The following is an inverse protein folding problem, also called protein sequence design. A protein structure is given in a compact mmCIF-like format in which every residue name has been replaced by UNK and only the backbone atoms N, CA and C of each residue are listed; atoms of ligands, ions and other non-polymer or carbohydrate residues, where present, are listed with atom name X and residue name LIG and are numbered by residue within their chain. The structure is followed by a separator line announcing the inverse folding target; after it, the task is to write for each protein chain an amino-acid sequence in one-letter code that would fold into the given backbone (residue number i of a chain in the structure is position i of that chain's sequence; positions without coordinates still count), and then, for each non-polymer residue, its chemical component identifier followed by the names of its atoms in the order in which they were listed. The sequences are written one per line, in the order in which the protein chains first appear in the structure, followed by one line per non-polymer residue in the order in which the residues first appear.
data_IF_824160499842
#
_entry.id   IF_824160499842
#
_cell.length_a   1.000
_cell.length_b   1.000
_cell.length_c   1.000
_cell.angle_alpha   90.00
_cell.angle_beta   90.00
_cell.angle_gamma   90.00
#
_symmetry.space_group_name_H-M   'P 1'
#
loop_
_entity.id
_entity.type
_entity.pdbx_description
1 polymer ?
#
# COMPACT_ATOMS: atom_id res chain seq x y z
N UNK A 1 -18.19 -13.26 -15.40
CA UNK A 1 -16.99 -13.29 -14.96
C UNK A 1 -16.42 -14.16 -13.55
N UNK A 2 -15.41 -14.84 -13.96
CA UNK A 2 -14.76 -15.70 -12.70
C UNK A 2 -14.18 -15.57 -11.56
N UNK A 3 -14.93 -15.61 -10.71
CA UNK A 3 -15.09 -15.04 -9.29
C UNK A 3 -13.82 -16.03 -8.53
N UNK A 4 -12.65 -15.48 -8.51
CA UNK A 4 -11.29 -15.79 -7.55
C UNK A 4 -11.49 -15.67 -6.37
N UNK A 5 -11.62 -16.61 -6.03
CA UNK A 5 -12.03 -16.89 -4.36
C UNK A 5 -10.64 -17.05 -3.82
N UNK A 6 -10.57 -16.48 -2.74
CA UNK A 6 -9.42 -16.07 -2.08
C UNK A 6 -7.85 -17.38 -1.68
N UNK A 7 -8.31 -18.38 -2.32
CA UNK A 7 -7.65 -19.82 -1.81
C UNK A 7 -6.92 -19.94 -2.78
N UNK A 8 -5.89 -18.99 -3.82
CA UNK A 8 -5.10 -18.88 -4.89
C UNK A 8 -4.73 -17.80 -5.02
N UNK A 9 -4.87 -16.25 -3.84
CA UNK A 9 -4.73 -15.09 -4.30
C UNK A 9 -3.38 -14.73 -3.96
N UNK A 10 -2.33 -14.98 -3.51
CA UNK A 10 -0.71 -14.82 -3.13
C UNK A 10 -0.19 -16.40 -2.52
N UNK A 11 0.95 -16.47 -2.94
CA UNK A 11 2.65 -17.29 -2.17
C UNK A 11 1.96 -17.09 -0.81
N UNK A 12 1.64 -18.68 -0.55
CA UNK A 12 1.20 -19.02 1.26
C UNK A 12 0.26 -18.67 1.52
N UNK A 13 -0.69 -18.61 0.53
CA UNK A 13 -2.09 -18.42 0.57
C UNK A 13 -2.37 -19.99 1.30
N UNK A 14 -3.73 -19.54 2.77
CA UNK A 14 -3.93 -21.02 3.67
C UNK A 14 -4.33 -22.00 2.49
N UNK A 15 -4.44 -23.20 2.39
CA UNK A 15 -5.06 -24.33 1.32
C UNK A 15 -6.31 -24.41 1.64
N UNK A 16 -6.86 -24.17 0.88
CA UNK A 16 -9.04 -24.79 1.01
C UNK A 16 -8.48 -25.76 1.41
N UNK A 17 -9.38 -26.11 2.75
CA UNK A 17 -9.73 -27.24 3.23
C UNK A 17 -10.87 -27.90 2.44
N UNK A 18 -10.33 -29.19 1.67
CA UNK A 18 -11.17 -29.69 1.00
C UNK A 18 -12.73 -29.60 1.76
N UNK A 19 -13.69 -29.35 2.37
CA UNK A 19 -14.83 -29.56 3.33
C UNK A 19 -15.94 -28.18 3.45
N UNK A 20 -15.09 -26.99 3.07
CA UNK A 20 -16.17 -25.66 2.85
C UNK A 20 -16.93 -25.84 2.00
N UNK A 21 -18.03 -25.97 1.85
CA UNK A 21 -19.20 -25.89 1.05
C UNK A 21 -18.94 -24.53 0.24
N UNK A 22 -18.45 -24.49 -1.00
CA UNK A 22 -18.63 -23.06 -1.45
C UNK A 22 -19.25 -21.92 -1.12
N UNK A 23 -19.32 -21.33 -0.41
CA UNK A 23 -20.41 -20.38 -0.10
C UNK A 23 -20.61 -19.32 -1.09
N UNK A 24 -21.67 -19.47 -2.09
CA UNK A 24 -21.79 -18.84 -3.16
C UNK A 24 -22.14 -17.50 -2.78
N UNK A 25 -21.91 -16.40 -2.44
CA UNK A 25 -21.92 -15.07 -1.54
C UNK A 25 -21.67 -14.57 -3.00
N UNK A 26 -22.63 -13.75 -3.48
CA UNK A 26 -22.52 -13.28 -4.24
C UNK A 26 -22.00 -12.16 -3.97
N UNK A 27 -21.08 -10.79 -4.78
CA UNK A 27 -20.23 -9.79 -4.09
C UNK A 27 -21.22 -8.77 -4.14
N UNK A 28 -21.26 -8.02 -2.76
CA UNK A 28 -22.35 -7.38 -2.37
C UNK A 28 -21.73 -6.07 -3.10
N UNK A 29 -22.43 -5.09 -3.23
CA UNK A 29 -21.83 -3.64 -3.99
C UNK A 29 -22.01 -3.16 -2.55
N UNK A 30 -21.18 -2.05 -2.17
CA UNK A 30 -21.26 -1.06 -0.99
C UNK A 30 -21.86 -0.02 -1.78
N UNK A 31 -23.54 0.16 -0.70
CA UNK A 31 -24.04 1.45 -1.82
C UNK A 31 -23.49 2.68 -1.16
N UNK A 32 -23.46 3.55 -1.65
CA UNK A 32 -22.84 4.94 -1.60
C UNK A 32 -24.57 6.12 -1.93
N UNK A 33 -23.90 7.12 -0.60
CA UNK A 33 -25.14 7.91 -0.61
C UNK A 33 -24.80 9.24 -1.55
N UNK A 34 -23.32 9.21 -1.74
CA UNK A 34 -22.14 10.34 -2.40
C UNK A 34 -22.02 9.62 -3.44
N UNK A 35 -22.23 10.39 -4.61
CA UNK A 35 -21.07 9.70 -5.78
C UNK A 35 -20.27 10.47 -5.96
N UNK A 36 -19.67 10.95 -4.82
CA UNK A 36 -17.92 11.25 -5.36
C UNK A 36 -17.61 10.63 -4.96
N UNK A 37 -16.14 10.28 -5.43
CA UNK A 37 -14.85 9.73 -5.33
C UNK A 37 -14.51 9.78 -4.14
N UNK A 38 -14.60 8.51 -3.19
CA UNK A 38 -13.86 8.88 -1.70
C UNK A 38 -12.06 8.04 -1.65
N UNK A 39 -11.47 9.18 -1.53
CA UNK A 39 -9.85 8.68 -1.85
C UNK A 39 -9.06 8.72 -0.34
N UNK A 40 -8.03 7.94 0.33
CA UNK A 40 -7.52 7.72 1.49
C UNK A 40 -5.88 7.74 1.45
N UNK A 41 -5.05 8.65 2.27
CA UNK A 41 -3.89 9.27 1.71
C UNK A 41 -3.30 7.59 2.43
N UNK A 42 -2.33 7.25 2.01
CA UNK A 42 -1.70 5.96 2.20
C UNK A 42 -0.32 5.84 1.98
N UNK A 43 0.04 5.20 2.87
CA UNK A 43 2.00 4.90 2.98
C UNK A 43 2.89 4.02 2.53
N UNK A 44 3.55 3.88 1.92
CA UNK A 44 4.31 2.25 1.69
C UNK A 44 5.26 1.84 2.54
N UNK A 45 5.41 2.63 3.64
CA UNK A 45 6.59 2.65 4.34
C UNK A 45 6.86 1.89 5.50
N UNK A 46 6.03 0.73 5.60
CA UNK A 46 6.57 -0.28 6.93
C UNK A 46 6.81 -1.50 6.54
N UNK A 47 7.56 -2.09 7.29
CA UNK A 47 8.25 -3.47 6.66
C UNK A 47 8.42 -3.56 8.18
N UNK A 48 9.25 -5.33 8.21
CA UNK A 48 9.17 -6.24 9.30
C UNK A 48 10.97 -6.71 9.38
N UNK A 49 11.36 -7.01 10.59
CA UNK A 49 12.26 -7.30 10.44
C UNK A 49 12.82 -8.70 9.31
N UNK A 50 11.77 -9.63 8.71
CA UNK A 50 11.83 -10.93 8.10
C UNK A 50 11.88 -9.90 6.46
N UNK A 51 11.08 -8.87 6.15
CA UNK A 51 11.04 -8.44 4.75
C UNK A 51 12.53 -7.06 4.37
N UNK A 52 13.16 -6.85 5.82
CA UNK A 52 14.56 -6.01 6.06
C UNK A 52 15.43 -6.61 6.67
N UNK A 53 16.14 -7.57 5.99
CA UNK A 53 17.28 -7.72 6.06
C UNK A 53 17.13 -7.93 8.34
N UNK A 54 17.05 -8.81 8.92
CA UNK A 54 16.87 -9.01 9.65
C UNK A 54 16.45 -7.93 10.77
N UNK A 55 15.86 -6.81 10.55
CA UNK A 55 15.63 -5.38 11.30
C UNK A 55 14.95 -4.58 10.82
N UNK A 56 13.84 -4.27 12.01
CA UNK A 56 12.84 -3.65 12.10
C UNK A 56 13.01 -1.99 12.05
N UNK A 57 12.25 -1.48 10.93
CA UNK A 57 12.55 -0.18 10.19
C UNK A 57 12.28 0.58 11.25
N UNK A 58 12.67 2.05 10.00
CA UNK A 58 12.44 3.47 11.65
C UNK A 58 10.83 3.23 11.82
N UNK A 59 9.58 3.07 10.89
CA UNK A 59 8.61 3.00 11.19
C UNK A 59 7.68 2.87 12.22
N UNK A 60 8.30 1.60 12.73
CA UNK A 60 7.99 0.50 13.88
C UNK A 60 8.49 1.04 14.88
N UNK A 61 9.52 1.36 15.05
CA UNK A 61 10.94 1.92 16.01
C UNK A 61 10.48 2.80 16.60
N UNK A 62 10.66 4.18 15.57
CA UNK A 62 10.78 5.43 16.00
C UNK A 62 12.17 5.92 16.46
N UNK A 63 12.00 6.75 17.56
CA UNK A 63 13.94 7.03 18.16
C UNK A 63 13.39 5.80 19.58
N UNK A 64 12.30 5.46 19.90
CA UNK A 64 12.33 4.85 21.26
C UNK A 64 11.48 3.47 21.49
N UNK A 65 11.05 2.70 20.17
CA UNK A 65 10.75 1.31 20.34
C UNK A 65 11.04 0.33 20.36
N UNK A 66 11.25 -0.89 20.44
CA UNK A 66 11.87 -1.80 20.03
C UNK A 66 10.74 -2.79 19.75
N UNK A 67 10.43 -3.58 18.88
CA UNK A 67 9.80 -4.26 18.20
C UNK A 67 10.07 -6.11 18.52
N UNK A 68 11.54 -6.19 19.09
CA UNK A 68 11.82 -7.44 19.36
C UNK A 68 11.15 -7.66 20.86
N UNK A 69 11.07 -6.45 21.49
CA UNK A 69 9.99 -6.39 22.92
C UNK A 69 8.77 -6.93 22.99
N UNK A 70 8.41 -8.14 23.56
CA UNK A 70 6.91 -8.43 23.54
C UNK A 70 6.75 -8.78 25.28
N UNK A 71 5.53 -7.81 25.02
CA UNK A 71 4.81 -7.90 25.81
C UNK A 71 3.67 -9.44 26.40
N UNK A 72 3.52 -9.70 28.25
CA UNK A 72 2.60 -10.69 28.19
C UNK A 72 1.83 -11.39 27.51
N UNK A 73 0.83 -10.06 26.78
CA UNK A 73 -0.29 -10.51 25.83
C UNK A 73 0.21 -10.86 24.40
N UNK A 74 1.63 -10.87 24.01
CA UNK A 74 2.27 -10.88 22.25
C UNK A 74 2.18 -9.97 21.85
N UNK A 75 2.00 -8.56 22.38
CA UNK A 75 1.85 -7.80 21.31
C UNK A 75 3.68 -6.89 21.34
N UNK A 76 4.27 -6.77 20.85
CA UNK A 76 5.48 -6.13 20.33
C UNK A 76 5.44 -4.52 20.48
N UNK A 77 6.69 -3.74 21.45
CA UNK A 77 6.58 -2.72 21.61
C UNK A 77 6.83 -1.91 20.41
N UNK A 78 5.66 -0.95 19.71
CA UNK A 78 5.47 -0.42 18.56
C UNK A 78 5.16 1.02 18.98
N UNK A 79 5.71 2.33 17.66
CA UNK A 79 5.72 3.79 17.90
C UNK A 79 4.57 3.70 17.43
N UNK A 80 3.43 3.58 17.86
CA UNK A 80 2.22 4.24 17.75
C UNK A 80 1.64 3.49 19.28
N UNK A 81 0.55 4.81 19.29
CA UNK A 81 -0.43 4.75 20.15
C UNK A 81 -2.01 3.54 20.02
N UNK A 82 -1.95 3.67 18.95
CA UNK A 82 -2.63 2.25 18.59
C UNK A 82 -2.04 1.17 17.95
N UNK A 83 -2.61 -0.07 17.97
CA UNK A 83 -2.10 -1.30 17.68
C UNK A 83 -2.91 -1.68 16.95
N UNK A 84 -2.17 -2.01 15.42
CA UNK A 84 -3.08 -2.56 14.55
C UNK A 84 -3.52 -4.00 14.56
N UNK A 85 -4.91 -4.32 14.05
CA UNK A 85 -5.23 -5.53 14.55
C UNK A 85 -4.53 -6.64 13.70
N UNK A 86 -4.01 -6.10 12.42
CA UNK A 86 -2.88 -7.42 11.85
C UNK A 86 -1.23 -7.13 12.64
N UNK A 87 -1.40 -6.83 13.64
CA UNK A 87 -0.01 -6.42 14.24
C UNK A 87 1.11 -5.91 13.28
N UNK A 88 2.10 -5.32 13.70
CA UNK A 88 3.25 -4.70 12.86
C UNK A 88 3.25 -5.73 11.52
N UNK A 89 3.42 -4.84 9.81
CA UNK A 89 3.56 -5.44 9.13
C UNK A 89 4.51 -4.93 7.73
N UNK A 90 3.66 -5.34 7.28
CA UNK A 90 5.21 -4.99 5.84
C UNK A 90 4.11 -4.28 4.92
N UNK A 91 4.24 -3.24 4.23
CA UNK A 91 3.50 -2.57 3.16
C UNK A 91 3.43 -3.51 2.12
N UNK A 92 4.46 -3.91 1.48
CA UNK A 92 4.36 -5.03 0.22
C UNK A 92 3.92 -6.33 0.39
N UNK A 93 3.73 -6.74 1.95
CA UNK A 93 2.77 -8.13 2.17
C UNK A 93 1.63 -7.92 1.41
N UNK A 94 1.58 -9.29 0.63
CA UNK A 94 -0.08 -9.73 -0.25
C UNK A 94 -1.10 -9.52 0.42
N UNK A 95 -0.62 -10.49 1.72
CA UNK A 95 -2.20 -10.43 2.51
C UNK A 95 -2.36 -9.45 3.14
N UNK A 96 -1.77 -8.35 3.48
CA UNK A 96 -1.88 -7.21 4.42
C UNK A 96 -2.55 -6.31 3.28
N UNK A 97 -1.98 -6.68 1.76
CA UNK A 97 -3.05 -5.41 0.85
C UNK A 97 -4.19 -5.84 0.53
N UNK A 98 -4.32 -7.25 0.46
CA UNK A 98 -5.53 -7.70 0.26
C UNK A 98 -6.53 -7.61 1.09
N UNK A 99 -6.20 -7.37 1.97
CA UNK A 99 -6.92 -7.36 3.39
C UNK A 99 -7.17 -5.81 3.54
N UNK A 100 -6.35 -5.06 3.43
CA UNK A 100 -6.32 -3.43 3.37
C UNK A 100 -7.73 -2.87 2.13
N UNK A 101 -7.31 -4.07 0.97
CA UNK A 101 -8.07 -3.04 -0.27
C UNK A 101 -9.67 -4.04 0.13
N UNK A 102 -10.23 -4.83 0.83
CA UNK A 102 -11.49 -5.73 1.23
C UNK A 102 -11.73 -4.62 2.23
N UNK A 103 -11.35 -3.72 3.03
CA UNK A 103 -11.77 -2.77 4.10
C UNK A 103 -11.73 -1.44 3.66
N UNK A 104 -11.30 -1.52 2.61
CA UNK A 104 -11.56 -0.14 1.64
C UNK A 104 -13.01 -0.14 1.33
N UNK A 105 -12.69 -1.15 0.41
CA UNK A 105 -13.82 -1.79 0.00
C UNK A 105 -15.78 -1.84 0.47
N UNK A 106 -15.58 -2.14 2.09
CA UNK A 106 -16.45 -2.12 2.85
C UNK A 106 -17.16 -1.08 3.47
N UNK A 107 -15.62 -0.01 3.47
CA UNK A 107 -16.23 1.11 3.89
C UNK A 107 -16.48 2.34 2.62
N UNK A 108 -16.63 1.63 1.44
CA UNK A 108 -16.99 2.65 0.62
C UNK A 108 -15.79 3.25 -0.23
N UNK A 109 -14.56 3.37 0.34
CA UNK A 109 -13.63 3.51 -0.40
C UNK A 109 -13.37 3.48 -1.86
N UNK A 110 -12.70 4.50 -2.76
CA UNK A 110 -12.87 4.07 -4.34
C UNK A 110 -11.37 4.23 -4.66
N UNK A 111 -10.58 4.53 -3.75
CA UNK A 111 -8.71 4.30 -3.88
C UNK A 111 -7.81 4.83 -3.08
N UNK A 112 -6.68 4.88 -3.23
CA UNK A 112 -5.45 5.59 -2.53
C UNK A 112 -4.89 6.67 -3.37
N UNK A 113 -4.65 7.92 -2.43
CA UNK A 113 -3.24 8.53 -2.55
C UNK A 113 -2.40 8.25 -2.53
N UNK A 114 -1.30 7.93 -2.59
CA UNK A 114 -0.26 6.65 -2.27
C UNK A 114 1.28 7.90 -2.03
N UNK A 115 1.94 7.87 -1.41
CA UNK A 115 3.23 8.42 -1.58
C UNK A 115 4.15 7.87 -2.08
N UNK A 116 5.07 8.69 -2.68
CA UNK A 116 6.09 8.24 -4.04
C UNK A 116 7.33 9.42 -3.73
N UNK A 117 8.47 8.11 -3.53
CA UNK A 117 9.95 8.50 -2.81
C UNK A 117 10.77 8.60 -3.50
N UNK A 118 10.50 8.54 -4.93
CA UNK A 118 11.54 8.26 -6.43
C UNK A 118 11.26 6.69 -6.63
N UNK A 119 12.26 6.62 -8.12
CA UNK A 119 12.53 5.75 -8.31
C UNK A 119 13.77 4.88 -7.60
N UNK A 120 14.19 5.32 -6.54
CA UNK A 120 16.05 5.28 -5.74
C UNK A 120 15.38 5.13 -4.32
N UNK A 121 14.17 5.37 -3.98
CA UNK A 121 13.71 4.94 -2.72
C UNK A 121 13.64 3.96 -1.88
N UNK A 122 13.90 2.63 -2.54
CA UNK A 122 14.15 1.20 -1.57
C UNK A 122 15.60 1.36 -1.23
N UNK A 123 15.21 1.13 0.27
CA UNK A 123 16.22 1.31 1.36
C UNK A 123 16.00 0.70 2.50
N UNK A 124 17.20 1.12 3.69
CA UNK A 124 17.19 0.27 4.99
C UNK A 124 15.48 0.93 5.95
N UNK A 125 15.19 2.14 5.42
CA UNK A 125 14.01 2.41 6.30
C UNK A 125 12.60 1.92 5.57
N UNK A 126 12.75 1.72 4.06
CA UNK A 126 11.66 1.12 3.48
C UNK A 126 11.37 1.29 1.85
N UNK A 127 10.72 0.09 1.56
CA UNK A 127 10.68 -0.40 0.32
C UNK A 127 10.39 0.34 -0.70
N UNK A 128 9.86 1.98 -0.34
CA UNK A 128 9.28 2.76 -1.17
C UNK A 128 8.61 2.33 -2.55
N UNK A 129 9.18 1.66 -3.23
CA UNK A 129 9.16 1.61 -4.75
C UNK A 129 8.31 0.28 -4.57
N UNK A 130 9.30 -0.32 -4.82
CA UNK A 130 8.78 -2.08 -4.73
C UNK A 130 7.27 -2.14 -3.88
N UNK A 131 6.76 -1.27 -2.89
CA UNK A 131 6.12 -1.63 -1.97
C UNK A 131 4.53 -0.77 -3.15
N UNK A 132 5.05 0.01 -3.30
CA UNK A 132 4.12 0.91 -4.33
C UNK A 132 3.63 0.31 -5.64
N UNK A 133 4.64 -0.54 -6.45
CA UNK A 133 4.29 -1.26 -7.53
C UNK A 133 3.34 -2.47 -6.53
N UNK A 134 3.50 -3.11 -5.53
CA UNK A 134 2.71 -4.41 -4.90
C UNK A 134 1.46 -3.66 -4.86
N UNK A 135 1.06 -2.38 -3.89
CA UNK A 135 0.08 -2.05 -3.66
C UNK A 135 -0.51 -2.00 -5.20
N UNK A 136 0.04 -1.37 -6.55
CA UNK A 136 -0.82 -0.79 -7.51
C UNK A 136 -1.12 -2.27 -8.37
N UNK A 137 -0.68 -3.20 -8.01
CA UNK A 137 -1.11 -4.71 -8.21
C UNK A 137 -2.17 -5.03 -7.86
N UNK A 138 -2.11 -5.48 -6.38
CA UNK A 138 -3.33 -5.53 -5.26
C UNK A 138 -4.49 -4.69 -5.69
N UNK A 139 -4.63 -3.55 -5.79
CA UNK A 139 -5.38 -2.12 -5.78
C UNK A 139 -6.52 -2.95 -7.53
N UNK A 140 -5.21 -2.35 -8.35
CA UNK A 140 -5.69 -2.70 -9.99
C UNK A 140 -6.94 -4.40 -9.54
N UNK A 141 -6.23 -5.31 -9.08
CA UNK A 141 -7.08 -6.77 -9.10
C UNK A 141 -8.55 -6.44 -7.99
N UNK A 142 -8.38 -5.32 -6.85
CA UNK A 142 -9.45 -5.12 -6.03
C UNK A 142 -10.55 -4.32 -6.54
N UNK A 143 -9.97 -3.50 -8.06
CA UNK A 143 -11.19 -2.83 -8.40
C UNK A 143 -11.39 -1.36 -7.81
N UNK A 144 -10.09 -0.88 -6.52
CA UNK A 144 -9.60 0.75 -6.64
C UNK A 144 -8.82 1.28 -7.56
N UNK A 145 -8.52 2.24 -6.95
CA UNK A 145 -8.28 3.72 -7.98
C UNK A 145 -7.13 3.87 -7.11
N UNK A 146 -5.98 4.69 -7.89
CA UNK A 146 -4.69 4.46 -7.35
C UNK A 146 -4.54 6.33 -7.70
N UNK A 147 -3.79 7.19 -7.41
CA UNK A 147 -3.36 8.22 -7.65
C UNK A 147 -1.97 8.48 -6.89
N UNK A 148 -0.75 9.12 -7.18
CA UNK A 148 0.54 9.53 -6.63
C UNK A 148 0.40 10.90 -6.41
N UNK A 149 1.24 10.78 -4.82
CA UNK A 149 1.08 11.59 -4.22
C UNK A 149 2.95 11.78 -4.30
N UNK A 150 3.67 13.07 -4.68
CA UNK A 150 4.92 12.82 -4.76
C UNK A 150 5.66 13.88 -3.90
N UNK A 151 6.80 12.68 -2.87
CA UNK A 151 7.54 13.55 -1.92
C UNK A 151 8.39 14.40 -2.35
N UNK A 152 9.36 15.75 -2.14
CA UNK A 152 10.08 16.19 -2.20
C UNK A 152 11.26 16.31 -1.31
N UNK A 153 11.06 15.80 -0.62
CA UNK A 153 11.91 15.12 1.05
C UNK A 153 13.41 14.41 0.40
N UNK A 154 13.16 13.09 -0.33
CA UNK A 154 14.35 12.33 -1.49
C UNK A 154 15.20 13.16 -2.35
N UNK A 155 14.63 14.14 -2.66
CA UNK A 155 15.46 15.46 -3.51
C UNK A 155 15.95 16.08 -2.35
N UNK A 156 16.27 16.38 -1.21
CA UNK A 156 16.62 17.59 -0.39
C UNK A 156 18.13 17.41 -0.82
N UNK A 157 19.15 16.15 -0.49
CA UNK A 157 20.22 15.70 -1.03
C UNK A 157 20.79 15.66 -2.50
N UNK A 158 19.95 15.96 -3.43
CA UNK A 158 20.37 15.60 -4.83
C UNK A 158 20.83 16.53 -5.13
N UNK A 159 21.75 16.42 -5.86
CA UNK A 159 22.29 17.30 -6.67
C UNK A 159 21.79 17.81 -7.61
N UNK A 160 21.44 17.36 -8.52
CA UNK A 160 20.40 18.17 -9.21
C UNK A 160 18.95 17.29 -9.40
N UNK A 161 18.56 17.97 -8.97
CA UNK A 161 16.95 17.82 -8.22
C UNK A 161 15.60 17.85 -9.35
N UNK A 162 15.93 18.86 -10.48
CA UNK A 162 15.27 18.73 -11.33
C UNK A 162 15.69 17.56 -12.24
N UNK A 163 16.79 16.85 -12.71
CA UNK A 163 16.53 16.12 -13.80
C UNK A 163 16.00 14.37 -12.70
N UNK A 164 16.49 14.30 -11.59
CA UNK A 164 15.77 13.43 -10.68
C UNK A 164 14.24 12.96 -10.58
N UNK A 165 13.82 14.40 -10.41
CA UNK A 165 12.29 14.64 -10.43
C UNK A 165 11.80 14.26 -12.13
N UNK A 166 12.42 14.67 -12.97
CA UNK A 166 12.34 13.79 -14.58
C UNK A 166 11.98 12.78 -14.20
N UNK A 167 13.13 11.88 -14.19
CA UNK A 167 13.11 10.81 -13.86
C UNK A 167 11.80 9.95 -13.25
N UNK A 168 12.43 9.94 -11.88
CA UNK A 168 10.93 9.57 -11.34
C UNK A 168 9.40 10.15 -12.01
N UNK A 169 9.05 11.23 -12.22
CA UNK A 169 7.71 11.01 -12.87
C UNK A 169 7.73 10.55 -14.53
N UNK A 170 8.93 10.28 -15.30
CA UNK A 170 9.08 9.27 -16.18
C UNK A 170 8.55 8.05 -15.71
N UNK A 171 9.46 7.48 -14.68
CA UNK A 171 8.86 6.03 -14.00
C UNK A 171 7.08 5.96 -14.02
N UNK A 172 6.92 7.26 -13.60
CA UNK A 172 5.40 6.81 -13.12
C UNK A 172 4.60 6.82 -14.43
N UNK A 173 5.02 7.43 -15.57
CA UNK A 173 4.10 7.60 -16.78
C UNK A 173 4.30 5.89 -17.24
N UNK A 174 5.07 6.02 -17.18
CA UNK A 174 5.89 4.62 -18.08
C UNK A 174 5.15 2.89 -16.91
N UNK A 175 4.87 3.34 -15.68
CA UNK A 175 4.51 2.31 -14.53
C UNK A 175 2.80 2.20 -14.42
N UNK A 176 1.78 3.80 -14.31
CA UNK A 176 0.92 3.38 -13.93
C UNK A 176 -0.06 4.71 -14.69
N UNK A 177 0.52 5.88 -14.84
CA UNK A 177 -0.54 6.95 -15.05
C UNK A 177 -1.19 6.41 -16.55
N UNK A 178 -1.10 5.28 -17.60
CA UNK A 178 -1.59 4.73 -18.60
C UNK A 178 -2.40 4.19 -18.55
N UNK A 179 -2.34 3.36 -16.92
CA UNK A 179 -2.93 2.39 -16.92
C UNK A 179 -4.86 2.96 -15.84
N UNK A 180 -5.85 1.86 -16.23
CA UNK A 180 -7.31 2.12 -16.00
C UNK A 180 -7.94 2.41 -14.61
N UNK A 181 -7.21 1.97 -13.56
CA UNK A 181 -7.22 2.18 -12.14
C UNK A 181 -6.10 3.59 -11.64
N UNK A 182 -5.53 3.92 -12.72
CA UNK A 182 -5.00 5.39 -12.65
C UNK A 182 -6.33 6.50 -12.37
N UNK A 183 -6.21 7.49 -11.16
CA UNK A 183 -6.97 8.53 -11.31
C UNK A 183 -6.64 9.57 -12.07
N UNK A 184 -7.46 9.73 -13.08
CA UNK A 184 -7.55 11.15 -14.07
C UNK A 184 -8.16 11.74 -14.12
N UNK A 185 -7.88 13.36 -13.90
CA UNK A 185 -9.01 14.45 -13.99
C UNK A 185 -9.13 15.42 -15.59
N UNK A 186 -10.01 15.45 -16.20
CA UNK A 186 -10.20 16.09 -17.19
C UNK A 186 -9.09 14.92 -18.43
N UNK A 187 -8.59 13.46 -18.00
CA UNK A 187 -8.29 12.31 -18.93
C UNK A 187 -6.76 12.56 -19.03
N UNK A 188 -6.30 13.47 -17.77
CA UNK A 188 -5.07 13.27 -17.46
C UNK A 188 -4.93 12.51 -16.20
N UNK A 189 -3.45 12.17 -16.10
CA UNK A 189 -3.22 11.81 -14.59
C UNK A 189 -3.31 12.69 -13.51
N UNK A 190 -3.79 12.49 -12.67
CA UNK A 190 -3.68 13.33 -11.12
C UNK A 190 -2.43 12.73 -10.47
N UNK A 191 -1.55 13.79 -10.55
CA UNK A 191 -0.23 13.81 -9.51
C UNK A 191 -0.48 14.90 -8.79
N UNK A 192 -0.26 14.61 -7.63
CA UNK A 192 -0.19 15.32 -6.22
C UNK A 192 1.24 15.60 -5.85
N UNK A 193 1.71 16.75 -5.31
CA UNK A 193 2.77 16.93 -4.62
C UNK A 193 2.75 17.05 -2.78
N UNK A 194 3.47 16.52 -2.55
CA UNK A 194 4.16 16.55 -0.67
C UNK A 194 4.69 17.12 -0.39
N UNK A 195 4.96 18.79 -0.29
CA UNK A 195 6.62 19.35 0.00
C UNK A 195 5.47 20.65 0.00
N UNK A 196 6.74 21.61 0.68
CA UNK A 196 6.48 22.91 0.64
C UNK A 196 5.95 23.93 -0.80
#
# INVERSE_FOLDING_TARGET
MVLNSCGESYPNAPEKKQNTKEENAEAKTVSKTNNMNVYVHFMPWFETDKTNNGKWPFHWTMNTRDPNVVDVTGKRQIASHYYPLTGPYASGDAAILDYQCLLMKYCGVDGVMVDWYGINSDNDIAKHKSNTEALAKAFAKAGLKMAIVYEDSPLADVSDKVSQARQDVRYLAEAFFHKDFYVKVEGRPLLMIFGP
#
